data_IF_951489342759
#
_entry.id   IF_951489342759
#
_cell.length_a   1.000
_cell.length_b   1.000
_cell.length_c   1.000
_cell.angle_alpha   90.00
_cell.angle_beta   90.00
_cell.angle_gamma   90.00
#
_symmetry.space_group_name_H-M   'P 1'
#
loop_
_entity.id
_entity.type
_entity.pdbx_description
1 polymer ?
#
# COMPACT_ATOMS: atom_id res chain seq x y z
N UNK A 1 4.79 -18.52 -12.93
CA UNK A 1 4.78 -17.03 -11.86
C UNK A 1 5.03 -16.77 -10.97
N UNK A 2 5.99 -15.31 -10.76
CA UNK A 2 5.82 -14.91 -9.22
C UNK A 2 4.77 -14.54 -8.66
N UNK A 3 4.39 -14.90 -8.28
CA UNK A 3 2.55 -15.03 -7.79
C UNK A 3 2.93 -14.14 -6.16
N UNK A 4 2.59 -12.53 -6.23
CA UNK A 4 2.77 -11.74 -5.10
C UNK A 4 1.20 -11.82 -4.78
N UNK A 5 1.49 -10.81 -3.28
CA UNK A 5 0.18 -10.71 -2.07
C UNK A 5 0.92 -9.51 -1.64
N UNK A 6 -0.06 -8.45 -1.55
CA UNK A 6 -0.04 -7.40 -0.71
C UNK A 6 -0.91 -7.70 0.59
N UNK A 7 -0.80 -7.64 1.88
CA UNK A 7 -1.61 -7.82 2.69
C UNK A 7 -1.44 -6.53 3.66
N UNK A 8 -2.79 -5.61 3.85
CA UNK A 8 -2.66 -4.53 5.01
C UNK A 8 -3.38 -5.46 6.29
N UNK A 9 -2.85 -4.41 7.44
CA UNK A 9 -2.65 -4.52 8.74
C UNK A 9 -3.70 -3.42 9.22
N UNK A 10 -4.90 -3.46 9.76
CA UNK A 10 -5.24 -2.53 10.45
C UNK A 10 -5.62 -2.02 11.69
N UNK A 11 -5.59 -0.95 12.22
CA UNK A 11 -5.52 -0.83 14.06
C UNK A 11 -6.58 -1.38 15.00
N UNK A 12 -7.22 -2.18 14.13
CA UNK A 12 -8.37 -2.92 14.78
C UNK A 12 -8.24 -4.18 14.96
N UNK A 13 -6.98 -4.67 14.72
CA UNK A 13 -6.50 -5.99 14.84
C UNK A 13 -6.92 -6.93 13.31
N UNK A 14 -7.48 -6.55 12.35
CA UNK A 14 -8.12 -7.27 10.89
C UNK A 14 -7.02 -6.67 10.06
N UNK A 15 -6.52 -8.08 9.07
CA UNK A 15 -5.88 -8.06 8.20
C UNK A 15 -6.81 -7.95 6.99
N UNK A 16 -6.70 -7.91 5.64
CA UNK A 16 -6.97 -7.80 4.41
C UNK A 16 -6.01 -7.97 3.50
N UNK A 17 -5.94 -8.67 2.10
CA UNK A 17 -5.90 -8.79 0.88
C UNK A 17 -6.13 -7.79 -0.08
N UNK A 18 -5.06 -6.47 0.21
CA UNK A 18 -4.97 -5.30 -0.73
C UNK A 18 -5.14 -5.20 -2.37
N UNK A 19 -3.97 -6.57 -2.47
CA UNK A 19 -3.39 -7.33 -3.77
C UNK A 19 -3.57 -8.47 -4.13
N UNK A 20 -4.17 -9.39 -5.12
CA UNK A 20 -4.36 -10.79 -5.37
C UNK A 20 -3.15 -10.77 -6.16
N UNK A 21 -2.52 -12.06 -6.48
CA UNK A 21 -1.55 -12.60 -7.16
C UNK A 21 -1.65 -12.23 -8.81
N UNK A 22 -2.55 -12.10 -9.11
CA UNK A 22 -2.73 -11.57 -10.46
C UNK A 22 -2.56 -10.41 -10.83
N UNK A 23 -1.95 -9.75 -10.13
CA UNK A 23 -1.51 -8.03 -10.28
C UNK A 23 -0.22 -8.12 -10.42
N UNK A 24 0.35 -7.44 -11.38
CA UNK A 24 1.41 -7.25 -12.02
C UNK A 24 2.50 -6.74 -10.67
N UNK A 25 3.68 -6.92 -10.33
CA UNK A 25 4.54 -6.44 -9.04
C UNK A 25 4.61 -4.75 -8.98
N UNK A 26 4.09 -4.48 -9.94
CA UNK A 26 4.56 -2.70 -10.10
C UNK A 26 3.29 -2.14 -9.24
N UNK A 27 2.34 -2.75 -9.28
CA UNK A 27 0.93 -2.18 -8.61
C UNK A 27 1.40 -2.38 -6.71
N UNK A 28 1.87 -3.62 -6.31
CA UNK A 28 1.99 -3.94 -5.51
C UNK A 28 3.21 -3.40 -4.31
N UNK A 29 4.16 -2.48 -5.46
CA UNK A 29 5.13 -1.69 -4.85
C UNK A 29 4.51 -0.04 -4.96
N UNK A 30 3.93 0.06 -5.96
CA UNK A 30 3.39 1.69 -5.86
C UNK A 30 2.23 1.46 -4.34
N UNK A 31 1.26 0.61 -4.22
CA UNK A 31 0.76 0.40 -2.93
C UNK A 31 1.27 0.26 -2.16
N UNK A 32 2.61 -0.47 -1.86
CA UNK A 32 3.32 -0.49 -0.72
C UNK A 32 3.90 0.91 -0.24
N UNK A 33 4.22 1.81 -1.28
CA UNK A 33 4.68 2.89 -1.06
C UNK A 33 3.46 4.02 -0.74
N UNK A 34 1.85 4.17 -1.40
CA UNK A 34 0.94 4.81 -1.25
C UNK A 34 -0.19 4.77 0.11
N UNK A 35 0.06 3.63 0.47
CA UNK A 35 -0.91 2.92 1.05
C UNK A 35 -0.56 3.77 2.99
N UNK A 36 -1.53 4.47 3.13
CA UNK A 36 -1.79 5.47 3.99
C UNK A 36 -3.81 4.98 4.72
N UNK A 37 -3.76 5.70 5.95
CA UNK A 37 -5.03 5.95 6.43
C UNK A 37 -5.19 5.07 7.87
N UNK A 38 -5.76 4.22 7.70
CA UNK A 38 -6.19 3.08 9.07
C UNK A 38 -5.39 1.81 9.35
N UNK A 39 -4.49 2.02 8.38
CA UNK A 39 -3.42 0.50 8.51
C UNK A 39 -1.92 1.18 9.44
N UNK A 40 -1.67 -0.38 10.05
CA UNK A 40 -0.98 -0.14 11.19
C UNK A 40 0.70 -0.62 10.14
N UNK A 41 0.46 -1.67 9.64
CA UNK A 41 1.00 -2.34 8.82
C UNK A 41 0.84 -2.43 7.41
N UNK A 42 1.63 -2.79 6.45
CA UNK A 42 1.67 -3.43 4.88
C UNK A 42 2.57 -4.57 4.79
N UNK A 43 2.68 -5.60 4.60
CA UNK A 43 3.19 -6.84 3.88
C UNK A 43 3.21 -7.07 2.58
N UNK A 44 4.01 -7.18 1.99
CA UNK A 44 4.27 -8.06 0.49
C UNK A 44 5.17 -9.75 1.10
N UNK A 45 4.11 -10.81 0.07
CA UNK A 45 4.44 -11.98 0.34
C UNK A 45 4.56 -12.33 -1.03
N UNK A 46 5.40 -12.91 -1.48
CA UNK A 46 5.79 -13.70 -2.58
C UNK A 46 5.83 -15.70 -2.32
N UNK A 47 4.77 -16.35 -3.20
CA UNK A 47 4.25 -17.37 -3.13
C UNK A 47 5.91 -18.13 -2.85
N UNK A 48 7.30 -17.72 -3.76
CA UNK A 48 8.46 -18.51 -3.63
C UNK A 48 9.08 -18.50 -2.78
N UNK A 49 9.26 -16.36 -2.08
CA UNK A 49 10.25 -16.44 -1.05
C UNK A 49 9.83 -16.28 -0.23
N UNK A 50 8.35 -16.27 0.15
CA UNK A 50 7.63 -15.71 1.37
C UNK A 50 7.78 -14.40 1.64
N UNK A 51 8.19 -13.76 2.87
CA UNK A 51 8.07 -12.57 3.27
C UNK A 51 8.96 -11.56 2.52
N UNK A 52 8.57 -10.72 1.68
CA UNK A 52 9.32 -10.06 1.19
C UNK A 52 9.94 -9.14 1.60
N UNK A 53 8.53 -8.07 1.53
CA UNK A 53 9.03 -6.55 2.14
C UNK A 53 7.80 -6.16 3.48
N UNK A 54 8.35 -5.37 4.55
CA UNK A 54 7.30 -5.14 5.52
C UNK A 54 7.50 -3.26 5.92
N UNK A 55 6.20 -3.08 5.64
CA UNK A 55 6.31 -1.62 6.24
C UNK A 55 5.72 -1.20 7.22
N UNK A 56 5.74 -0.03 8.50
CA UNK A 56 4.73 0.00 9.16
C UNK A 56 4.12 1.54 8.61
N UNK A 57 3.12 1.49 8.45
CA UNK A 57 2.18 2.39 7.60
C UNK A 57 2.19 3.35 9.04
N UNK A 58 3.03 4.66 8.55
CA UNK A 58 3.31 5.87 9.41
C UNK A 58 1.79 6.36 9.24
N UNK A 59 1.29 6.49 10.26
CA UNK A 59 -0.25 7.48 10.69
C UNK A 59 0.24 9.14 10.67
N UNK A 60 0.77 9.38 9.47
CA UNK A 60 1.51 10.82 9.63
C UNK A 60 -0.01 11.99 9.97
N UNK A 61 -0.52 12.12 10.76
CA UNK A 61 -1.42 12.92 11.26
C UNK A 61 -1.43 14.06 9.78
N UNK A 62 -2.79 13.75 8.70
CA UNK A 62 -2.60 14.23 7.59
C UNK A 62 -1.97 15.16 7.34
N UNK A 63 -1.11 15.16 6.21
CA UNK A 63 -0.49 15.97 5.25
C UNK A 63 -1.55 16.74 4.75
N UNK A 64 -1.58 18.45 4.99
CA UNK A 64 -2.22 19.21 5.61
C UNK A 64 -2.80 19.24 3.56
N UNK A 65 -3.73 19.17 3.15
CA UNK A 65 -3.97 19.36 1.89
C UNK A 65 -3.70 20.82 1.53
N UNK A 66 -2.33 21.02 0.45
CA UNK A 66 -2.04 22.28 -0.13
C UNK A 66 -1.67 21.81 -1.97
N UNK A 67 -2.34 21.98 -2.85
CA UNK A 67 -3.46 23.14 -2.75
C UNK A 67 -4.05 23.15 -4.39
N UNK A 68 -5.12 23.35 -4.24
CA UNK A 68 -5.75 23.53 -5.41
C UNK A 68 -5.40 24.08 -6.83
N UNK A 69 -5.21 23.74 -7.73
CA UNK A 69 -5.93 24.47 -9.12
C UNK A 69 -4.70 25.27 -9.84
N UNK A 70 -4.06 24.74 -10.65
CA UNK A 70 -4.02 25.94 -11.62
C UNK A 70 -4.77 25.36 -13.09
N UNK A 71 -5.76 25.39 -13.59
CA UNK A 71 -6.67 25.58 -14.96
C UNK A 71 -5.34 27.03 -15.91
N UNK A 72 -4.76 26.41 -16.56
CA UNK A 72 -4.29 27.26 -17.50
C UNK A 72 -4.67 27.14 -18.55
N UNK A 73 -5.33 28.27 -18.88
CA UNK A 73 -6.38 28.96 -20.00
C UNK A 73 -5.56 29.98 -20.49
N UNK A 74 -5.00 29.31 -21.89
CA UNK A 74 -4.38 30.52 -22.79
C UNK A 74 -5.36 30.23 -24.17
#
# INVERSE_FOLDING_TARGET
>A
MNAFITIGYKKNGKSEILLSPDEPYAKHRQLFKTLTGDYTDVEVWSRAMGKIKQRKVKTSKVAKVSKTSKESKE
#
